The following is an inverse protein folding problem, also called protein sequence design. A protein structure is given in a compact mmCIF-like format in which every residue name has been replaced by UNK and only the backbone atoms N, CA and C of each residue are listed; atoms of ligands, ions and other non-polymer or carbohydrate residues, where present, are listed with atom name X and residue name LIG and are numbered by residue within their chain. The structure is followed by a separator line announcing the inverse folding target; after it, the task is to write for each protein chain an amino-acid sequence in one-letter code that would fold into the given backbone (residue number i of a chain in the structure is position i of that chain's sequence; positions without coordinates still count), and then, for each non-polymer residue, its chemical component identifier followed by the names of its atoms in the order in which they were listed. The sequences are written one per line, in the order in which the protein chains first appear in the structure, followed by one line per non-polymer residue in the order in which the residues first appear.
data_IF_179641448180
#
_entry.id   IF_179641448180
#
_cell.length_a   1.000
_cell.length_b   1.000
_cell.length_c   1.000
_cell.angle_alpha   90.00
_cell.angle_beta   90.00
_cell.angle_gamma   90.00
#
_symmetry.space_group_name_H-M   'P 1'
#
loop_
_entity.id
_entity.type
_entity.pdbx_description
1 polymer ?
#
# COMPACT_ATOMS: atom_id res chain seq x y z
N UNK A 1 2.86 15.92 -12.18
CA UNK A 1 1.01 16.21 -12.49
C UNK A 1 0.47 15.83 -11.71
N UNK A 2 -0.92 16.31 -11.17
CA UNK A 2 -1.77 16.39 -10.35
C UNK A 2 -3.22 15.47 -11.00
N UNK A 3 -3.64 14.33 -10.36
CA UNK A 3 -4.57 14.04 -11.86
C UNK A 3 -5.72 12.96 -10.33
N UNK A 4 -6.79 12.90 -10.66
CA UNK A 4 -8.20 12.33 -9.65
C UNK A 4 -8.23 11.06 -10.06
N UNK A 5 -7.68 10.13 -8.86
CA UNK A 5 -7.89 8.78 -8.85
C UNK A 5 -9.40 8.38 -8.09
N UNK A 6 -10.17 7.84 -8.94
CA UNK A 6 -11.60 7.12 -8.09
C UNK A 6 -11.19 5.46 -8.43
N UNK A 7 -12.35 4.84 -8.08
CA UNK A 7 -12.43 3.48 -7.98
C UNK A 7 -12.58 2.50 -9.04
N UNK A 8 -12.62 3.47 -10.45
CA UNK A 8 -12.51 2.82 -11.66
C UNK A 8 -11.13 2.72 -11.99
N UNK A 9 -9.94 2.70 -11.59
CA UNK A 9 -8.28 2.97 -11.44
C UNK A 9 -8.21 1.46 -10.93
N UNK A 10 -9.67 0.88 -10.61
CA UNK A 10 -8.82 -0.53 -9.89
C UNK A 10 -9.39 -1.40 -10.10
N UNK A 11 -10.32 -1.26 -11.02
CA UNK A 11 -11.25 -2.24 -11.89
C UNK A 11 -9.97 -2.81 -12.67
N UNK A 12 -10.58 -4.35 -12.84
CA UNK A 12 -9.70 -5.28 -13.58
C UNK A 12 -8.48 -5.66 -13.05
N UNK A 13 -7.66 -5.25 -11.56
CA UNK A 13 -6.24 -5.09 -11.55
C UNK A 13 -6.60 -5.10 -9.91
N UNK A 14 -5.16 -6.18 -9.79
CA UNK A 14 -4.70 -6.28 -8.34
C UNK A 14 -4.64 -4.55 -7.47
N UNK A 15 -4.95 -4.09 -6.19
CA UNK A 15 -4.50 -2.90 -6.25
C UNK A 15 -3.84 -3.26 -4.53
N UNK A 16 -2.93 -2.84 -4.47
CA UNK A 16 -2.35 -2.85 -3.07
C UNK A 16 -2.22 -1.30 -2.50
N UNK A 17 -2.46 -0.69 -1.27
CA UNK A 17 -3.03 0.21 -1.07
C UNK A 17 -2.21 0.40 0.69
N UNK A 18 -1.37 1.56 0.50
CA UNK A 18 -0.57 1.49 2.28
C UNK A 18 -0.68 3.17 2.60
N UNK A 19 -1.03 2.69 3.95
CA UNK A 19 -1.20 4.29 4.38
C UNK A 19 0.14 4.52 5.04
N UNK A 20 0.60 5.98 5.69
CA UNK A 20 1.58 6.18 6.45
C UNK A 20 1.32 7.46 6.72
N UNK A 21 1.33 7.92 8.42
CA UNK A 21 0.87 8.88 9.27
C UNK A 21 1.19 10.14 8.66
N UNK A 22 2.30 10.74 8.34
CA UNK A 22 2.30 12.15 7.62
C UNK A 22 4.07 11.85 6.79
N UNK A 23 3.82 12.38 5.65
CA UNK A 23 4.79 13.06 4.94
C UNK A 23 5.93 13.82 5.71
N UNK A 24 7.12 14.11 5.31
CA UNK A 24 8.61 14.98 5.70
C UNK A 24 9.28 14.57 7.49
N UNK A 25 8.78 12.84 7.58
CA UNK A 25 9.17 11.92 8.96
C UNK A 25 9.99 10.95 8.62
N UNK A 26 10.51 9.73 9.86
CA UNK A 26 11.52 9.39 9.59
C UNK A 26 11.36 7.44 8.81
N UNK A 27 10.29 7.02 9.26
CA UNK A 27 10.03 5.82 9.27
C UNK A 27 9.03 6.00 7.93
N UNK A 28 8.37 6.46 7.36
CA UNK A 28 7.88 6.79 6.20
C UNK A 28 8.18 6.72 5.10
N UNK A 29 9.23 7.77 4.83
CA UNK A 29 9.98 7.39 3.39
C UNK A 29 11.08 5.68 3.09
N UNK A 30 11.26 5.29 4.10
CA UNK A 30 12.12 3.96 4.29
C UNK A 30 10.94 2.80 3.68
N UNK A 31 9.58 2.72 3.80
CA UNK A 31 8.42 2.29 3.64
C UNK A 31 8.12 2.38 1.97
N UNK A 32 7.97 3.60 1.59
CA UNK A 32 7.84 4.46 0.23
C UNK A 32 8.95 4.20 -0.04
N UNK A 33 10.17 3.99 -0.32
CA UNK A 33 11.27 3.56 -1.12
C UNK A 33 11.54 1.95 -1.29
N UNK A 34 11.06 1.33 -0.07
CA UNK A 34 11.14 -0.43 -0.10
C UNK A 34 9.89 -0.77 -1.14
N UNK A 35 8.58 -0.01 -1.02
CA UNK A 35 8.14 -0.47 -1.91
C UNK A 35 8.05 -0.06 -3.25
N UNK A 36 8.84 1.44 -3.81
CA UNK A 36 9.18 1.71 -4.91
C UNK A 36 10.34 0.83 -5.46
N UNK A 37 11.27 0.09 -4.22
CA UNK A 37 12.15 -1.15 -5.05
C UNK A 37 11.32 -2.23 -5.50
N UNK A 38 10.68 -2.78 -5.00
CA UNK A 38 10.10 -3.41 -5.35
C UNK A 38 9.06 -3.87 -6.32
N UNK A 39 8.23 -2.22 -6.88
CA UNK A 39 7.56 -2.44 -7.85
C UNK A 39 7.44 -2.99 -8.95
N UNK A 40 8.81 -3.20 -9.08
CA UNK A 40 8.52 -3.87 -11.02
C UNK A 40 7.93 -5.60 -10.22
N UNK A 41 8.56 -5.90 -8.96
CA UNK A 41 7.43 -7.42 -8.78
C UNK A 41 6.23 -7.55 -8.50
N UNK A 42 5.44 -6.16 -8.01
CA UNK A 42 4.01 -6.03 -7.78
C UNK A 42 3.52 -5.46 -9.41
N UNK A 43 4.63 -4.78 -9.88
CA UNK A 43 3.48 -4.98 -11.62
C UNK A 43 3.52 -5.72 -12.30
N UNK A 44 5.06 -7.34 -12.45
CA UNK A 44 4.93 -8.09 -12.94
C UNK A 44 3.29 -9.51 -12.23
N UNK A 45 3.30 -8.87 -10.91
CA UNK A 45 1.67 -9.59 -10.72
C UNK A 45 0.78 -8.95 -10.90
N UNK A 46 0.75 -7.85 -11.98
CA UNK A 46 -0.76 -7.23 -12.31
C UNK A 46 -1.09 -6.13 -11.30
N UNK A 47 -0.66 -5.84 -9.98
CA UNK A 47 -0.42 -5.24 -9.46
C UNK A 47 -0.55 -3.98 -9.15
N UNK A 48 -1.41 -2.94 -8.89
CA UNK A 48 -1.24 -1.51 -8.97
C UNK A 48 -0.94 -1.06 -7.68
N UNK A 49 0.27 -0.13 -7.20
CA UNK A 49 0.60 0.18 -5.88
C UNK A 49 0.04 1.65 -5.95
N UNK A 50 -0.26 1.99 -4.70
CA UNK A 50 -1.05 3.21 -4.23
C UNK A 50 -0.59 3.44 -2.70
N UNK A 51 0.18 4.77 -2.46
CA UNK A 51 0.56 5.28 -1.56
C UNK A 51 -0.30 6.36 -0.99
N UNK A 52 -0.87 6.47 0.19
CA UNK A 52 -2.23 7.56 0.68
C UNK A 52 -1.54 8.20 1.79
N UNK A 53 -1.37 9.42 2.32
CA UNK A 53 -1.59 9.71 4.01
C UNK A 53 -2.60 10.85 3.79
N UNK A 54 -2.98 11.96 4.78
CA UNK A 54 -3.84 12.72 4.98
C UNK A 54 -3.31 14.26 4.75
N UNK A 55 -2.07 13.63 4.27
CA UNK A 55 -1.32 15.30 3.39
C UNK A 55 -2.26 15.84 2.43
N UNK A 56 -1.98 16.96 1.97
CA UNK A 56 -2.51 17.37 0.89
C UNK A 56 -1.64 16.97 -0.03
N UNK A 57 -2.10 17.31 -1.72
CA UNK A 57 -1.35 16.72 -2.61
C UNK A 57 -0.21 17.90 -2.92
N UNK A 58 -0.07 18.78 -2.50
CA UNK A 58 1.04 19.71 -2.51
C UNK A 58 2.13 19.34 -1.77
N UNK A 59 2.06 19.37 -0.57
CA UNK A 59 2.78 18.27 0.84
C UNK A 59 3.38 17.17 -0.09
N UNK A 60 2.87 15.78 -0.96
CA UNK A 60 3.23 14.86 -1.34
C UNK A 60 4.53 15.61 -2.63
N UNK A 61 3.54 16.48 -3.44
CA UNK A 61 4.89 16.85 -4.38
C UNK A 61 5.88 17.36 -3.87
N UNK A 62 5.82 18.15 -2.97
CA UNK A 62 7.31 18.77 -2.14
C UNK A 62 8.41 18.02 -1.91
N UNK A 63 7.76 16.68 -1.06
CA UNK A 63 8.18 16.18 -0.66
C UNK A 63 9.26 14.98 -1.87
N UNK A 64 8.32 14.29 -2.25
CA UNK A 64 8.87 14.01 -3.57
C UNK A 64 10.16 14.90 -4.48
N UNK A 65 10.12 15.86 -4.43
CA UNK A 65 10.84 16.84 -5.11
C UNK A 65 12.28 17.26 -4.17
N UNK A 66 11.76 16.91 -2.80
CA UNK A 66 12.75 17.45 -2.08
C UNK A 66 13.64 15.98 -1.07
N UNK A 67 12.94 14.92 -1.33
CA UNK A 67 13.88 13.48 -0.81
C UNK A 67 14.39 12.74 -1.91
N UNK A 68 15.57 12.70 -1.73
CA UNK A 68 16.30 11.63 -2.57
C UNK A 68 15.71 10.72 -2.92
N UNK A 69 15.25 9.68 -1.90
CA UNK A 69 14.38 7.71 -2.40
C UNK A 69 13.22 8.33 -2.93
N UNK A 70 12.71 9.44 -3.14
CA UNK A 70 11.49 9.62 -3.85
C UNK A 70 11.08 10.59 -5.02
N UNK A 71 12.22 11.02 -5.15
CA UNK A 71 12.23 11.62 -6.12
C UNK A 71 11.74 10.39 -7.93
N UNK A 72 11.89 9.38 -7.55
CA UNK A 72 11.81 8.84 -8.87
C UNK A 72 10.72 7.82 -8.58
N UNK A 73 9.59 8.20 -7.69
CA UNK A 73 8.72 6.86 -7.50
C UNK A 73 8.10 6.68 -8.99
N UNK A 74 7.49 5.42 -9.01
CA UNK A 74 7.20 4.51 -10.21
C UNK A 74 5.52 4.63 -9.75
N UNK A 75 4.82 4.90 -8.49
CA UNK A 75 3.24 4.96 -8.35
C UNK A 75 2.84 6.08 -7.86
N UNK A 76 1.66 6.43 -7.21
CA UNK A 76 1.04 7.45 -6.90
C UNK A 76 0.90 7.45 -5.78
N UNK A 77 1.25 9.11 -4.95
CA UNK A 77 0.71 9.20 -3.20
C UNK A 77 -0.67 10.03 -3.80
N UNK A 78 -1.44 9.39 -3.18
CA UNK A 78 -3.17 9.68 -2.78
C UNK A 78 -3.16 10.52 -1.55
N UNK A 79 -3.84 11.94 -1.65
CA UNK A 79 -3.60 12.83 -0.57
C UNK A 79 -5.28 13.09 -0.39
N UNK A 80 -5.27 11.89 0.92
CA UNK A 80 -6.90 11.54 1.75
C UNK A 80 -6.70 13.33 2.81
N UNK A 81 -6.81 14.03 2.28
CA UNK A 81 -6.64 15.50 3.18
C UNK A 81 -7.72 15.36 4.03
N UNK A 82 -8.96 15.41 3.46
CA UNK A 82 -10.38 15.03 4.21
C UNK A 82 -10.51 14.39 5.19
N UNK A 83 -9.38 13.07 5.15
CA UNK A 83 -10.15 11.74 6.10
C UNK A 83 -10.90 11.24 5.48
N UNK A 84 -11.50 11.42 4.51
CA UNK A 84 -12.62 10.45 3.98
C UNK A 84 -12.27 9.05 3.89
N UNK A 85 -11.33 8.91 3.21
CA UNK A 85 -10.95 6.94 3.10
C UNK A 85 -10.31 6.55 4.37
N UNK A 86 -9.33 7.46 5.03
CA UNK A 86 -8.61 6.40 6.08
C UNK A 86 -9.81 6.69 7.42
N UNK A 87 -10.72 7.43 7.32
CA UNK A 87 -11.99 7.30 8.44
C UNK A 87 -12.81 6.54 8.19
N UNK A 88 -13.44 6.02 6.64
CA UNK A 88 -13.96 4.88 6.32
C UNK A 88 -13.69 3.23 6.37
N UNK A 89 -12.24 3.12 6.41
CA UNK A 89 -11.41 1.99 6.61
C UNK A 89 -10.97 1.62 7.96
N UNK A 90 -11.07 2.73 8.85
CA UNK A 90 -11.33 2.59 10.42
C UNK A 90 -9.63 2.58 10.72
N UNK A 91 -8.42 3.41 10.42
CA UNK A 91 -7.51 3.12 10.04
C UNK A 91 -6.88 4.66 10.76
N UNK A 92 -7.61 5.18 11.02
CA UNK A 92 -6.93 6.64 11.79
C UNK A 92 -6.75 6.12 12.81
N UNK A 93 -5.92 6.90 13.70
CA UNK A 93 -5.22 7.08 15.47
C UNK A 93 -6.23 7.66 15.58
N UNK A 94 -7.12 7.16 17.22
CA UNK A 94 -8.03 8.05 17.72
C UNK A 94 -7.59 8.83 18.16
N UNK A 95 -6.48 9.67 18.68
CA UNK A 95 -5.99 10.73 19.33
C UNK A 95 -5.50 12.04 17.72
N UNK A 96 -4.42 11.26 17.10
CA UNK A 96 -3.60 11.97 16.53
C UNK A 96 -4.32 12.12 14.74
N UNK A 97 -5.12 11.60 15.13
CA UNK A 97 -6.21 11.99 13.57
C UNK A 97 -5.03 11.68 12.15
N UNK A 98 -4.42 11.07 12.44
CA UNK A 98 -3.02 10.47 11.22
C UNK A 98 -3.45 8.91 10.90
N UNK A 99 -3.17 8.47 9.54
CA UNK A 99 -3.16 6.87 9.19
C UNK A 99 -2.35 6.12 10.49
N UNK A 100 -2.19 4.78 10.86
CA UNK A 100 -1.97 3.79 10.82
C UNK A 100 -1.14 3.66 9.72
N UNK A 101 -0.26 2.60 9.99
CA UNK A 101 0.95 1.98 9.02
C UNK A 101 -0.29 1.01 8.38
N UNK A 102 -1.09 1.03 7.78
CA UNK A 102 -2.15 0.09 7.05
C UNK A 102 -1.75 -0.17 5.62
N UNK A 103 -1.89 -1.50 5.49
CA UNK A 103 -1.46 -2.07 4.24
C UNK A 103 -3.08 -2.89 3.36
N UNK A 104 -3.32 -2.73 2.68
CA UNK A 104 -4.75 -3.25 1.86
C UNK A 104 -4.47 -3.67 0.48
N UNK A 105 -4.43 -5.36 0.39
CA UNK A 105 -4.72 -5.86 -0.86
C UNK A 105 -5.81 -5.93 -1.03
N UNK A 106 -6.68 -5.56 -2.64
CA UNK A 106 -7.46 -5.52 -3.34
C UNK A 106 -8.02 -6.35 -4.28
N UNK A 107 -8.60 -7.48 -4.07
CA UNK A 107 -8.64 -8.02 -5.77
C UNK A 107 -9.35 -7.15 -7.15
N UNK A 108 -8.82 -7.82 -8.57
CA UNK A 108 -9.20 -7.13 -9.59
C UNK A 108 -11.70 -6.45 -9.26
N UNK A 109 -11.81 -7.45 -8.50
CA UNK A 109 -13.70 -6.94 -8.27
C UNK A 109 -13.76 -6.63 -6.83
N UNK A 110 -12.61 -5.37 -6.82
CA UNK A 110 -13.09 -4.82 -5.64
C UNK A 110 -12.87 -5.27 -4.53
N UNK A 111 -12.67 -6.12 -4.29
CA UNK A 111 -13.03 -7.10 -2.62
C UNK A 111 -11.75 -6.98 -2.24
N UNK A 112 -11.64 -6.74 -0.91
CA UNK A 112 -9.99 -6.66 0.51
C UNK A 112 -10.18 -8.14 0.47
N UNK A 113 -9.11 -8.30 0.11
CA UNK A 113 -8.65 -10.23 0.06
C UNK A 113 -7.63 -9.61 1.59
N UNK A 114 -6.88 -8.88 2.18
CA UNK A 114 -6.16 -8.82 2.96
C UNK A 114 -5.47 -7.34 3.41
N UNK A 115 -5.79 -7.17 4.59
CA UNK A 115 -5.18 -5.89 5.40
C UNK A 115 -4.41 -6.30 6.78
N UNK A 116 -3.49 -5.19 7.15
CA UNK A 116 -2.51 -5.42 7.78
C UNK A 116 -2.38 -4.55 8.47
N UNK A 117 -2.25 -3.77 9.95
CA UNK A 117 -2.10 -2.87 10.70
C UNK A 117 -1.08 -2.98 11.39
N UNK A 118 -0.29 -1.85 11.30
CA UNK A 118 1.26 -1.45 12.46
C UNK A 118 0.93 -0.16 12.70
N UNK A 119 1.19 -0.36 14.39
CA UNK A 119 1.59 0.78 15.26
C UNK A 119 2.88 1.99 14.12
N UNK A 120 2.35 3.25 15.14
CA UNK A 120 2.52 4.37 14.19
C UNK A 120 4.15 4.30 13.90
N UNK A 121 4.81 3.55 15.12
CA UNK A 121 6.58 3.42 15.38
C UNK A 121 7.08 2.30 14.62
N UNK A 122 6.34 1.25 13.98
CA UNK A 122 6.65 0.04 13.54
C UNK A 122 6.26 -0.14 11.85
N UNK A 123 7.35 -0.12 10.91
CA UNK A 123 7.50 -0.37 9.89
C UNK A 123 7.35 -1.40 9.52
N UNK A 124 6.33 -2.12 8.19
CA UNK A 124 6.18 -2.57 7.32
C UNK A 124 7.20 -3.73 6.63
N UNK A 125 7.18 -4.96 6.50
CA UNK A 125 8.05 -5.83 5.84
C UNK A 125 7.41 -6.07 4.39
N UNK A 126 7.24 -5.49 3.40
CA UNK A 126 7.05 -5.60 1.84
C UNK A 126 7.10 -7.24 1.50
N UNK A 127 8.29 -7.62 1.73
CA UNK A 127 8.24 -8.79 1.27
C UNK A 127 7.05 -9.99 1.66
N UNK A 128 6.28 -9.62 2.90
CA UNK A 128 5.57 -10.03 3.47
C UNK A 128 4.16 -9.54 2.41
N UNK A 129 4.20 -8.33 2.10
CA UNK A 129 2.99 -7.91 1.05
C UNK A 129 3.17 -8.78 -0.05
N UNK A 130 3.94 -9.03 -0.63
CA UNK A 130 4.50 -9.68 -2.14
C UNK A 130 3.88 -11.32 -1.70
N UNK A 131 4.29 -11.72 -0.19
CA UNK A 131 4.37 -13.09 -0.40
C UNK A 131 2.76 -13.38 0.16
N UNK A 132 1.85 -12.33 0.72
CA UNK A 132 0.53 -12.65 0.84
C UNK A 132 -0.09 -12.26 -0.48
N UNK A 133 0.12 -11.71 -1.23
CA UNK A 133 -0.41 -11.47 -2.72
C UNK A 133 -0.41 -12.79 -3.51
N UNK A 134 0.97 -13.16 -3.66
CA UNK A 134 1.44 -14.56 -4.69
C UNK A 134 0.40 -15.67 -3.58
N UNK A 135 0.18 -16.06 -2.29
CA UNK A 135 -0.86 -16.72 -1.79
C UNK A 135 -2.36 -16.49 -2.47
N UNK A 136 -2.69 -15.08 -2.18
CA UNK A 136 -4.25 -14.62 -3.00
C UNK A 136 -4.12 -15.30 -4.37
N UNK A 137 -3.13 -14.86 -5.11
CA UNK A 137 -3.10 -14.84 -6.41
C UNK A 137 -3.43 -16.43 -6.83
N UNK A 138 -2.63 -17.26 -6.20
CA UNK A 138 -3.11 -18.78 -6.40
C UNK A 138 -4.42 -19.15 -6.07
N UNK A 139 -5.22 -18.56 -5.34
CA UNK A 139 -6.42 -19.04 -5.50
C UNK A 139 -6.69 -20.53 -4.66
N UNK A 140 -5.72 -20.68 -4.62
CA UNK A 140 -5.42 -22.67 -3.68
C UNK A 140 -5.18 -22.34 -2.30
N UNK A 141 -5.12 -23.19 -1.36
CA UNK A 141 -5.19 -23.77 0.41
C UNK A 141 -3.37 -23.45 0.32
N UNK A 142 -2.81 -22.32 0.60
CA UNK A 142 -1.57 -22.27 1.05
C UNK A 142 -1.12 -22.42 2.70
N UNK A 143 -0.64 -23.46 3.27
CA UNK A 143 -0.71 -23.73 4.56
C UNK A 143 0.53 -22.85 4.75
N UNK A 144 0.29 -22.56 6.04
CA UNK A 144 1.25 -21.55 7.15
C UNK A 144 2.35 -21.48 6.41
N UNK A 145 3.26 -20.09 6.39
CA UNK A 145 4.50 -20.08 6.18
C UNK A 145 4.80 -20.39 4.42
N UNK A 146 3.45 -20.27 3.78
CA UNK A 146 3.94 -20.89 2.25
C UNK A 146 4.60 -19.57 1.42
N UNK A 147 5.21 -19.63 0.79
CA UNK A 147 6.08 -18.63 -0.45
C UNK A 147 5.71 -19.34 -1.74
N UNK A 148 5.54 -18.66 -2.63
CA UNK A 148 5.61 -19.10 -3.79
C UNK A 148 6.41 -20.06 -4.43
N UNK A 149 5.77 -21.06 -5.52
CA UNK A 149 6.91 -22.27 -5.99
C UNK A 149 6.93 -23.29 -4.52
N UNK A 150 6.13 -23.45 -3.49
CA UNK A 150 5.71 -24.13 -2.33
C UNK A 150 4.95 -24.96 -2.80
N UNK A 151 4.45 -26.17 -2.44
CA UNK A 151 3.07 -26.88 -2.44
C UNK A 151 1.98 -26.15 -1.79
N UNK A 152 0.66 -26.85 -2.59
CA UNK A 152 -0.27 -26.02 -1.43
C UNK A 152 -1.03 -27.18 -1.43
N UNK A 153 -2.12 -27.08 -0.26
CA UNK A 153 -2.71 -28.42 0.45
C UNK A 153 -3.73 -28.50 -0.78
N UNK A 154 -4.00 -30.00 -1.29
CA UNK A 154 -4.69 -30.73 -1.97
C UNK A 154 -6.36 -30.62 -1.35
N UNK A 155 -7.38 -30.02 -1.47
CA UNK A 155 -8.76 -30.40 -0.67
C UNK A 155 -9.53 -31.93 -1.53
#
# INVERSE_FOLDING_TARGET
EFKTIGSESLAGKWAVMFFWPLDFTFVCPTEIAEFNKELKNFQDRDAQLFGISTDSQFVHLAWRQNHADLKNLGFPMLADNKKELSEALGVLHPTEKVPLRATYIVDPDGIVRWVSVNDLSVGRNVKEVLRTLDALQTDELCPCNWEKGKAVIQS
#
